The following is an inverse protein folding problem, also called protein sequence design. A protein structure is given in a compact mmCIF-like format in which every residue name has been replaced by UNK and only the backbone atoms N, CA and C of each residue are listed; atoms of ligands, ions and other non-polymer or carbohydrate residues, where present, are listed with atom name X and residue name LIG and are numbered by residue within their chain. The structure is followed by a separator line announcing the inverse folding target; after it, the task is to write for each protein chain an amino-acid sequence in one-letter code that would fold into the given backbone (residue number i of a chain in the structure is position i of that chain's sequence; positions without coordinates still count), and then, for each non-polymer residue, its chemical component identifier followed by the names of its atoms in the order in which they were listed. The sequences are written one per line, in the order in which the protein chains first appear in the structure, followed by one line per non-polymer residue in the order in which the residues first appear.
data_IF_013093191274
#
_entry.id   IF_013093191274
#
_cell.length_a   1.000
_cell.length_b   1.000
_cell.length_c   1.000
_cell.angle_alpha   90.00
_cell.angle_beta   90.00
_cell.angle_gamma   90.00
#
_symmetry.space_group_name_H-M   'P 1'
#
loop_
_entity.id
_entity.type
_entity.pdbx_description
1 polymer ?
#
# COMPACT_ATOMS: atom_id res chain seq x y z
N UNK A 1 -2.60 21.24 -2.81
CA UNK A 1 -2.40 20.71 -3.64
C UNK A 1 -3.19 20.23 -5.27
N UNK A 2 -2.13 20.35 -5.90
CA UNK A 2 -2.84 19.86 -7.47
C UNK A 2 -3.00 18.04 -7.80
N UNK A 3 -3.63 17.69 -8.74
CA UNK A 3 -4.24 16.35 -8.45
C UNK A 3 -3.11 15.61 -9.35
N UNK A 4 -2.28 16.48 -10.26
CA UNK A 4 -1.01 15.29 -10.01
C UNK A 4 -0.16 15.11 -8.97
N UNK A 5 0.24 16.03 -7.79
CA UNK A 5 0.98 15.99 -6.91
C UNK A 5 0.19 14.74 -5.70
N UNK A 6 -1.23 14.85 -5.50
CA UNK A 6 -2.13 13.73 -5.11
C UNK A 6 -1.50 12.13 -6.01
N UNK A 7 -1.99 12.01 -7.23
CA UNK A 7 -1.50 11.06 -8.03
C UNK A 7 -0.16 10.67 -7.71
N UNK A 8 0.63 11.11 -7.80
CA UNK A 8 2.23 11.10 -7.63
C UNK A 8 2.44 10.25 -6.41
N UNK A 9 1.63 11.07 -5.04
CA UNK A 9 1.57 10.47 -3.57
C UNK A 9 0.94 8.79 -3.29
N UNK A 10 -0.13 8.64 -4.12
CA UNK A 10 -0.62 7.35 -4.05
C UNK A 10 0.54 6.58 -4.98
N UNK A 11 0.76 6.56 -6.27
CA UNK A 11 1.94 5.91 -6.62
C UNK A 11 3.09 5.52 -5.58
N UNK A 12 3.62 6.67 -5.13
CA UNK A 12 4.68 5.93 -3.89
C UNK A 12 4.38 5.53 -2.99
N UNK A 13 3.05 5.44 -2.46
CA UNK A 13 2.56 4.67 -1.34
C UNK A 13 1.79 3.14 -1.70
N UNK A 14 2.12 3.32 -3.23
CA UNK A 14 1.28 1.64 -3.74
C UNK A 14 2.71 1.11 -3.80
N UNK A 15 4.10 1.44 -4.32
CA UNK A 15 4.70 0.80 -4.82
C UNK A 15 5.87 0.65 -3.21
N UNK A 16 5.49 1.26 -1.75
CA UNK A 16 6.11 1.16 -0.38
C UNK A 16 5.01 -0.11 -0.16
N UNK A 17 3.97 -0.02 0.14
CA UNK A 17 2.79 -0.95 0.42
C UNK A 17 3.43 -2.35 -0.31
N UNK A 18 3.61 -2.71 -1.36
CA UNK A 18 3.82 -3.30 -1.92
C UNK A 18 5.01 -3.97 -1.40
N UNK A 19 6.26 -3.46 -1.53
CA UNK A 19 7.90 -3.36 -0.78
C UNK A 19 7.70 -4.04 0.16
N UNK A 20 6.71 -3.85 1.31
CA UNK A 20 6.72 -4.40 2.29
C UNK A 20 6.11 -5.48 1.96
N UNK A 21 4.77 -6.19 1.36
CA UNK A 21 4.22 -7.32 1.03
C UNK A 21 5.76 -8.63 0.89
N UNK A 22 6.31 -7.86 -0.17
CA UNK A 22 7.54 -8.57 -0.85
C UNK A 22 8.28 -8.84 0.07
N UNK A 23 8.75 -8.25 1.30
CA UNK A 23 9.46 -8.21 2.41
C UNK A 23 9.26 -9.13 3.17
N UNK A 24 8.13 -9.14 3.83
CA UNK A 24 7.66 -10.10 4.66
C UNK A 24 7.66 -11.42 4.15
N UNK A 25 7.28 -11.36 2.56
CA UNK A 25 7.36 -13.40 1.69
C UNK A 25 8.85 -13.76 2.41
N UNK A 26 10.28 -13.43 1.89
CA UNK A 26 11.24 -14.00 2.28
C UNK A 26 11.38 -14.60 3.37
N UNK A 27 10.50 -14.59 4.20
CA UNK A 27 11.04 -15.45 5.81
C UNK A 27 9.86 -15.56 6.26
N UNK A 28 9.30 -16.90 6.68
CA UNK A 28 8.15 -17.08 8.09
C UNK A 28 8.18 -16.91 8.96
N UNK A 29 8.01 -15.86 9.36
CA UNK A 29 8.02 -15.45 10.42
C UNK A 29 6.50 -14.87 11.17
N UNK A 30 6.03 -14.47 12.23
CA UNK A 30 4.76 -14.04 13.01
C UNK A 30 5.17 -12.80 12.66
N UNK A 31 6.55 -12.25 12.81
CA UNK A 31 6.52 -10.52 12.67
C UNK A 31 6.77 -10.22 10.87
N UNK A 32 6.96 -11.26 10.31
CA UNK A 32 6.57 -11.14 8.72
C UNK A 32 5.41 -10.90 8.34
N UNK A 33 4.80 -11.93 8.77
CA UNK A 33 3.18 -12.04 8.56
C UNK A 33 2.48 -10.47 9.12
N UNK A 34 2.90 -9.76 10.46
CA UNK A 34 2.17 -8.30 10.79
C UNK A 34 2.27 -7.63 9.23
N UNK A 35 3.84 -7.24 8.89
CA UNK A 35 4.62 -6.88 7.92
C UNK A 35 3.65 -6.59 6.75
N UNK A 36 3.69 -7.85 6.74
CA UNK A 36 2.92 -8.62 4.83
C UNK A 36 0.40 -8.10 5.32
N UNK A 37 0.20 -7.90 6.76
CA UNK A 37 -1.21 -7.59 7.00
C UNK A 37 -1.14 -6.00 6.63
N UNK A 38 -0.29 -5.24 7.68
CA UNK A 38 0.24 -4.11 7.07
C UNK A 38 0.50 -3.58 5.50
N UNK A 39 1.35 -4.40 4.86
CA UNK A 39 1.17 -3.95 3.36
C UNK A 39 -0.43 -4.13 2.62
N UNK A 40 -1.21 -5.28 3.05
CA UNK A 40 -2.48 -5.32 2.67
C UNK A 40 -2.82 -4.34 2.74
N UNK A 41 -3.49 -3.85 4.44
CA UNK A 41 -3.88 -3.32 4.68
C UNK A 41 -3.90 -1.58 4.10
N UNK A 42 -2.73 -1.16 3.96
CA UNK A 42 -2.31 0.03 2.80
C UNK A 42 -2.93 0.18 1.63
N UNK A 43 -2.74 -1.30 0.85
CA UNK A 43 -3.39 -1.19 -0.33
C UNK A 43 -4.83 -1.22 -0.42
N UNK A 44 -5.54 -2.14 0.39
CA UNK A 44 -7.33 -1.34 0.50
C UNK A 44 -7.19 -0.68 1.22
N UNK A 45 -6.55 0.32 1.30
CA UNK A 45 -6.51 2.39 1.50
C UNK A 45 -6.35 3.02 0.66
N UNK A 46 -5.43 2.52 -0.04
CA UNK A 46 -5.70 3.29 -1.40
C UNK A 46 -6.38 2.65 -2.37
N UNK A 47 -6.91 2.09 -2.14
CA UNK A 47 -7.91 1.33 -3.64
C UNK A 47 -9.36 1.84 -3.08
N UNK A 48 -9.04 2.45 -1.49
CA UNK A 48 -10.76 3.26 -1.00
C UNK A 48 -10.78 4.12 -1.34
N UNK A 49 -9.82 4.86 -1.19
CA UNK A 49 -9.64 6.11 -1.73
C UNK A 49 -9.66 6.67 -2.98
N UNK A 50 -8.62 5.76 -3.51
CA UNK A 50 -9.15 5.49 -5.29
C UNK A 50 -11.07 6.04 -5.35
N UNK A 51 -11.59 4.69 -5.15
CA UNK A 51 -13.01 4.48 -5.39
C UNK A 51 -13.56 5.51 -5.15
N UNK A 52 -13.19 6.11 -4.08
CA UNK A 52 -14.15 7.17 -3.67
C UNK A 52 -14.24 8.67 -4.54
N UNK A 53 -12.78 8.67 -5.09
CA UNK A 53 -12.56 9.84 -6.16
C UNK A 53 -13.25 9.29 -7.60
N UNK A 54 -13.54 8.67 -7.76
CA UNK A 54 -14.09 8.29 -9.21
C UNK A 54 -15.63 7.51 -9.36
N UNK A 55 -16.30 7.41 -8.28
CA UNK A 55 -17.76 7.88 -7.52
C UNK A 55 -18.38 8.63 -7.60
#
# INVERSE_FOLDING_TARGET
MSDLTKNIVMAVLFVFFLALIFIGQKTISRMNLVIMLVGLAGLLGLLYVYNRKYK
#
